data_IF_642478105232
#
_entry.id   IF_642478105232
#
_cell.length_a   1.000
_cell.length_b   1.000
_cell.length_c   1.000
_cell.angle_alpha   90.00
_cell.angle_beta   90.00
_cell.angle_gamma   90.00
#
_symmetry.space_group_name_H-M   'P 1'
#
loop_
_entity.id
_entity.type
_entity.pdbx_description
1 polymer ?
#
# COMPACT_ATOMS: atom_id res chain seq x y z
N UNK A 1 -24.36 11.25 21.38
CA UNK A 1 -23.20 9.88 22.00
C UNK A 1 -22.16 10.46 21.93
N UNK A 2 -21.18 10.19 22.24
CA UNK A 2 -19.54 10.58 22.07
C UNK A 2 -19.16 10.09 20.94
N UNK A 3 -18.57 11.06 19.83
CA UNK A 3 -17.79 10.34 18.85
C UNK A 3 -17.00 9.17 18.76
N UNK A 4 -16.69 7.85 18.68
CA UNK A 4 -16.27 6.95 18.86
C UNK A 4 -14.64 7.16 18.80
N UNK A 5 -14.15 8.79 18.22
CA UNK A 5 -12.68 9.31 18.14
C UNK A 5 -12.73 9.28 19.45
N UNK A 6 -13.75 10.41 20.19
CA UNK A 6 -13.32 10.09 21.88
C UNK A 6 -12.89 9.31 22.87
N UNK A 7 -12.82 8.10 23.08
CA UNK A 7 -12.77 7.24 23.38
C UNK A 7 -11.39 6.59 23.81
N UNK A 8 -10.62 7.06 22.55
CA UNK A 8 -8.83 7.15 23.23
C UNK A 8 -8.07 8.13 22.90
N UNK A 9 -6.99 7.95 24.23
CA UNK A 9 -5.73 9.21 24.23
C UNK A 9 -5.32 9.12 22.58
N UNK A 10 -4.65 10.08 22.26
CA UNK A 10 -4.01 10.30 21.08
C UNK A 10 -2.74 8.85 20.86
N UNK A 11 -2.16 8.88 21.90
CA UNK A 11 -1.34 7.87 22.09
C UNK A 11 -2.06 6.58 21.24
N UNK A 12 -2.53 5.90 21.83
CA UNK A 12 -3.48 4.79 21.73
C UNK A 12 -3.97 4.79 20.37
N UNK A 13 -4.75 6.04 19.80
CA UNK A 13 -5.13 6.08 18.43
C UNK A 13 -3.79 6.05 17.15
N UNK A 14 -2.83 6.48 17.70
CA UNK A 14 -1.42 6.51 16.80
C UNK A 14 -1.43 5.05 16.44
N UNK A 15 -1.22 4.26 18.19
CA UNK A 15 -1.29 2.64 18.01
C UNK A 15 -2.19 1.69 17.57
N UNK A 16 -3.24 1.96 17.38
CA UNK A 16 -4.25 1.26 16.69
C UNK A 16 -3.97 1.57 15.13
N UNK A 17 -3.72 2.34 14.69
CA UNK A 17 -4.05 2.82 13.22
C UNK A 17 -2.74 2.33 12.51
N UNK A 18 -1.72 2.70 13.50
CA UNK A 18 -0.18 1.54 12.95
C UNK A 18 -0.46 -0.22 12.76
N UNK A 19 -1.04 -0.47 14.10
CA UNK A 19 -1.66 -1.76 14.00
C UNK A 19 -2.48 -1.98 12.90
N UNK A 20 -3.39 -1.39 12.34
CA UNK A 20 -4.28 -1.67 11.38
C UNK A 20 -3.27 -1.58 10.04
N UNK A 21 -2.92 -0.93 9.77
CA UNK A 21 -1.70 -0.74 8.47
C UNK A 21 -0.98 -1.39 8.54
N UNK A 22 -0.64 -1.99 9.59
CA UNK A 22 0.44 -3.50 9.85
C UNK A 22 -0.25 -4.59 9.12
N UNK A 23 -1.81 -4.85 9.53
CA UNK A 23 -2.75 -5.85 9.72
C UNK A 23 -2.66 -5.86 7.89
N UNK A 24 -2.73 -5.00 7.21
CA UNK A 24 -3.11 -4.68 5.96
C UNK A 24 -2.00 -4.93 5.33
N UNK A 25 -0.64 -4.77 5.23
CA UNK A 25 0.53 -5.12 4.82
C UNK A 25 0.59 -6.34 4.97
N UNK A 26 0.05 -7.03 6.12
CA UNK A 26 0.58 -8.80 6.33
C UNK A 26 -0.52 -9.54 5.18
N UNK A 27 -1.61 -9.09 5.48
CA UNK A 27 -3.16 -9.22 4.18
C UNK A 27 -2.27 -9.48 3.07
N UNK A 28 -2.46 -8.40 2.38
CA UNK A 28 -1.56 -7.99 0.66
C UNK A 28 -0.35 -8.99 0.70
N UNK A 29 0.37 -9.42 1.68
CA UNK A 29 1.45 -10.36 1.69
C UNK A 29 1.03 -11.52 1.46
N UNK A 30 0.37 -12.12 2.26
CA UNK A 30 -0.75 -13.47 2.56
C UNK A 30 -1.62 -13.85 0.91
N UNK A 31 -2.10 -12.11 0.64
CA UNK A 31 -2.24 -12.57 -0.90
C UNK A 31 -2.04 -11.71 -1.69
N UNK A 32 -0.83 -12.29 -2.33
CA UNK A 32 0.63 -12.55 -3.16
C UNK A 32 -0.34 -12.76 -4.97
N UNK A 33 -1.42 -13.32 -4.96
CA UNK A 33 -2.50 -13.66 -6.34
C UNK A 33 -3.21 -12.04 -6.35
N UNK A 34 -3.51 -11.42 -5.53
CA UNK A 34 -3.92 -10.12 -5.75
C UNK A 34 -2.87 -9.39 -6.35
N UNK A 35 -3.08 -8.92 -7.98
CA UNK A 35 -2.20 -8.20 -8.17
C UNK A 35 -2.31 -6.33 -8.23
N UNK A 36 -1.20 -6.17 -8.16
CA UNK A 36 -1.79 -4.16 -8.58
C UNK A 36 -2.24 -3.36 -9.23
N UNK A 37 -2.42 -4.11 -10.32
CA UNK A 37 -3.11 -4.07 -11.27
C UNK A 37 -4.73 -3.85 -11.00
N UNK A 38 -5.05 -4.83 -10.40
CA UNK A 38 -6.37 -5.21 -10.26
C UNK A 38 -6.86 -4.64 -9.09
N UNK A 39 -5.79 -3.77 -7.81
CA UNK A 39 -6.46 -3.15 -6.71
C UNK A 39 -6.59 -1.72 -7.45
N UNK A 40 -5.75 -1.16 -8.26
CA UNK A 40 -5.94 0.17 -9.08
C UNK A 40 -7.28 0.34 -9.99
N UNK A 41 -7.19 -0.92 -10.58
CA UNK A 41 -8.78 -0.88 -11.60
C UNK A 41 -9.95 -0.38 -10.68
N UNK A 42 -9.78 -1.64 -9.41
CA UNK A 42 -10.92 -2.12 -8.72
C UNK A 42 -10.88 -0.39 -7.36
N UNK A 43 -10.12 0.06 -7.20
CA UNK A 43 -10.06 0.69 -5.68
C UNK A 43 -9.21 2.13 -5.66
N UNK A 44 -8.56 2.35 -7.05
CA UNK A 44 -7.77 3.75 -7.36
C UNK A 44 -6.15 3.93 -6.34
N UNK A 45 -6.02 2.89 -5.85
CA UNK A 45 -4.63 2.60 -5.04
C UNK A 45 -4.19 0.91 -5.35
N UNK A 46 -3.13 0.90 -4.97
CA UNK A 46 -2.04 -0.36 -4.58
C UNK A 46 -1.07 -0.45 -3.87
N UNK A 47 -0.10 -1.55 -3.32
CA UNK A 47 1.16 -1.78 -2.60
C UNK A 47 1.86 -0.52 -3.05
N UNK A 48 1.92 -0.11 -4.48
CA UNK A 48 2.74 0.97 -4.82
C UNK A 48 2.51 2.82 -4.13
N UNK A 49 1.47 2.20 -4.59
CA UNK A 49 0.41 3.80 -3.77
C UNK A 49 0.76 3.63 -1.77
N UNK A 50 0.64 2.55 -1.50
CA UNK A 50 1.34 2.51 0.12
C UNK A 50 2.37 2.73 0.10
N UNK A 51 3.43 2.65 -0.23
CA UNK A 51 4.82 3.01 -0.39
C UNK A 51 5.08 4.15 -1.28
N UNK A 52 4.46 4.79 -1.66
CA UNK A 52 4.81 6.05 -1.87
C UNK A 52 4.07 7.22 -0.63
N UNK A 53 3.32 6.69 0.25
CA UNK A 53 2.45 7.26 1.30
C UNK A 53 3.32 7.29 2.46
N UNK A 54 3.84 5.96 2.72
CA UNK A 54 5.12 5.81 3.19
C UNK A 54 6.22 6.51 3.70
N UNK A 55 6.76 6.79 2.25
CA UNK A 55 7.53 8.00 1.61
C UNK A 55 7.38 9.22 1.65
N UNK A 56 6.45 9.69 1.70
CA UNK A 56 6.11 11.20 2.12
C UNK A 56 6.01 11.36 3.80
N UNK A 57 5.22 10.10 4.23
CA UNK A 57 5.50 10.94 5.96
C UNK A 57 6.98 10.66 6.29
N UNK A 58 7.91 10.04 6.01
CA UNK A 58 8.94 9.94 6.42
C UNK A 58 9.82 11.39 5.96
N UNK A 59 9.46 11.69 4.58
CA UNK A 59 10.26 13.06 4.47
C UNK A 59 9.47 13.97 4.81
N UNK A 60 8.00 14.24 5.19
CA UNK A 60 7.20 15.09 6.39
C UNK A 60 8.20 15.24 7.62
N UNK A 61 8.79 13.84 8.18
CA UNK A 61 9.57 13.71 9.11
C UNK A 61 10.99 13.96 9.16
N UNK A 62 11.32 14.39 8.22
CA UNK A 62 12.84 14.84 7.60
C UNK A 62 13.63 13.45 7.95
N UNK A 63 12.96 12.57 8.10
CA UNK A 63 13.30 10.76 7.65
C UNK A 63 14.19 10.49 6.26
N UNK A 64 15.22 10.31 5.95
CA UNK A 64 15.95 9.68 4.66
C UNK A 64 15.49 8.23 4.81
N UNK A 65 14.70 8.13 3.28
CA UNK A 65 13.90 7.24 3.14
C UNK A 65 14.04 7.30 1.33
N UNK A 66 14.60 6.01 0.82
CA UNK A 66 14.45 6.21 -0.98
C UNK A 66 13.05 5.72 -0.99
N UNK A 67 12.51 5.32 -2.08
CA UNK A 67 11.11 4.84 -2.96
C UNK A 67 11.39 2.95 -2.91
N UNK A 68 12.95 3.01 -2.78
CA UNK A 68 12.71 1.13 -2.81
C UNK A 68 12.93 0.99 -1.92
N UNK A 69 13.53 1.49 -0.77
CA UNK A 69 13.35 1.21 0.48
C UNK A 69 11.91 1.20 1.74
N UNK A 70 10.97 1.92 0.74
CA UNK A 70 9.48 1.99 0.77
C UNK A 70 8.66 1.29 0.81
N UNK A 71 9.70 0.82 -1.17
CA UNK A 71 8.86 -0.45 -1.32
C UNK A 71 9.32 -1.80 -0.47
N UNK A 72 10.50 -2.00 -0.13
CA UNK A 72 10.52 -3.31 0.95
C UNK A 72 10.26 -2.53 2.08
N UNK A 73 10.07 -1.77 2.34
CA UNK A 73 9.13 -1.85 3.79
C UNK A 73 7.52 -2.81 3.71
N UNK A 74 6.74 -1.93 2.31
CA UNK A 74 5.34 -2.70 2.17
C UNK A 74 5.46 -4.17 1.84
N UNK A 75 6.64 -4.37 0.95
CA UNK A 75 6.16 -5.81 0.18
C UNK A 75 7.09 -6.71 1.01
N UNK A 76 7.91 -6.15 2.27
CA UNK A 76 8.32 -7.88 2.81
C UNK A 76 9.61 -7.81 2.19
N UNK A 77 10.08 -7.54 1.13
CA UNK A 77 11.25 -8.27 0.37
C UNK A 77 11.39 -6.62 -0.81
N UNK A 78 12.68 -7.19 -1.00
CA UNK A 78 12.66 -6.09 -2.44
C UNK A 78 12.77 -6.23 -3.31
N UNK A 79 11.61 -5.26 -3.81
CA UNK A 79 10.62 -5.40 -4.66
C UNK A 79 11.02 -6.30 -6.44
N UNK A 80 12.14 -5.64 -6.56
CA UNK A 80 12.59 -6.81 -7.73
C UNK A 80 12.43 -8.08 -7.84
N UNK A 81 13.15 -8.40 -6.25
CA UNK A 81 12.52 -10.20 -6.11
C UNK A 81 11.11 -10.69 -5.57
N UNK A 82 9.99 -9.71 -5.73
CA UNK A 82 9.07 -10.05 -5.49
C UNK A 82 8.25 -9.95 -6.79
N UNK A 83 8.33 -8.54 -7.29
CA UNK A 83 8.36 -8.66 -8.75
C UNK A 83 8.30 -9.82 -9.85
N UNK A 84 10.00 -10.89 -9.77
CA UNK A 84 10.21 -11.99 -10.42
C UNK A 84 9.38 -12.84 -10.00
N UNK A 85 9.59 -12.99 -8.64
CA UNK A 85 8.36 -14.29 -7.78
C UNK A 85 6.86 -14.32 -8.23
N UNK A 86 6.41 -13.33 -8.19
CA UNK A 86 4.82 -13.05 -7.63
C UNK A 86 3.87 -12.44 -8.40
N UNK A 87 4.86 -11.38 -9.52
CA UNK A 87 4.05 -10.40 -10.75
C UNK A 87 3.74 -11.18 -11.62
N UNK A 88 2.44 -11.19 -11.91
CA UNK A 88 1.98 -11.71 -13.49
C UNK A 88 1.87 -10.91 -14.39
N UNK A 89 1.88 -11.08 -15.84
CA UNK A 89 1.97 -10.20 -16.75
C UNK A 89 0.38 -9.05 -16.71
N UNK A 90 -0.14 -8.88 -17.00
CA UNK A 90 -1.54 -7.86 -16.96
C UNK A 90 -1.95 -8.41 -18.56
N UNK A 91 -3.40 -9.14 -18.39
CA UNK A 91 -3.98 -9.23 -19.29
C UNK A 91 -4.18 -7.97 -20.48
N UNK A 92 -4.79 -7.98 -21.61
CA UNK A 92 -5.12 -6.62 -22.62
C UNK A 92 -6.42 -5.79 -21.65
N UNK A 93 -7.25 -6.84 -20.68
CA UNK A 93 -8.26 -6.19 -20.26
C UNK A 93 -8.23 -5.52 -19.58
N UNK A 94 -7.18 -5.90 -18.29
CA UNK A 94 -7.05 -5.07 -17.36
C UNK A 94 -5.70 -4.05 -17.98
N UNK A 95 -5.30 -4.33 -18.54
CA UNK A 95 -4.35 -2.86 -19.24
C UNK A 95 -5.84 -2.04 -19.52
N UNK A 96 -6.69 -2.00 -20.63
CA UNK A 96 -7.94 -0.98 -21.11
C UNK A 96 -8.32 -0.86 -20.07
N UNK A 97 -8.99 -0.74 -18.51
CA UNK A 97 -9.48 -0.76 -17.37
C UNK A 97 -8.66 0.02 -16.78
N UNK A 98 -7.26 -0.11 -16.47
CA UNK A 98 -6.10 0.90 -16.29
C UNK A 98 -6.21 2.13 -17.01
N UNK A 99 -6.23 1.97 -17.98
CA UNK A 99 -5.99 2.83 -18.78
C UNK A 99 -7.32 3.62 -18.81
N UNK A 100 -8.13 3.10 -19.00
CA UNK A 100 -9.63 4.14 -19.05
C UNK A 100 -10.19 4.69 -17.39
N UNK A 101 -9.22 4.28 -16.16
CA UNK A 101 -9.56 4.71 -15.11
C UNK A 101 -8.35 5.51 -14.68
N UNK A 102 -7.31 6.05 -15.17
CA UNK A 102 -6.07 6.48 -14.76
C UNK A 102 -6.66 8.00 -15.76
N UNK A 103 -7.39 8.33 -16.72
CA UNK A 103 -7.84 9.12 -17.69
C UNK A 103 -9.10 10.18 -17.06
N UNK A 104 -9.85 9.40 -16.25
CA UNK A 104 -11.06 10.11 -15.29
C UNK A 104 -10.45 10.61 -14.26
#
# INVERSE_FOLDING_TARGET
MASPDEQFDEQTKLELEAAAFRRLMAHLDERKDVQNIDLMNLAGFCRNCMSKWYLAAAEERGQSLDYEGAREIVYGMPYPEWKDKFQTEASPAQKKAFSENIEK
#
